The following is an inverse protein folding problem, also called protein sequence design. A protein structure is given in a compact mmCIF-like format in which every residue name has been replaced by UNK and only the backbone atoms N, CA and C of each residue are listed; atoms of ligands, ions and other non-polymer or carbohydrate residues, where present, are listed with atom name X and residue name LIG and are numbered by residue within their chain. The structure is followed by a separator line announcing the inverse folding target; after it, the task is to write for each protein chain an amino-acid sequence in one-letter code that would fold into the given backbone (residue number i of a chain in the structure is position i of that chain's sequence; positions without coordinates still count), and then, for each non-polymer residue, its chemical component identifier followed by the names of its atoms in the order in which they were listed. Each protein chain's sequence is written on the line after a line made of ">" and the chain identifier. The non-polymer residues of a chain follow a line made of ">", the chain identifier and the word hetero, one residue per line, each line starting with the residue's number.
data_IF_425354356412
#
_entry.id   IF_425354356412
#
_cell.length_a   1.000
_cell.length_b   1.000
_cell.length_c   1.000
_cell.angle_alpha   90.00
_cell.angle_beta   90.00
_cell.angle_gamma   90.00
#
_symmetry.space_group_name_H-M   'P 1'
#
loop_
_entity.id
_entity.type
_entity.pdbx_description
1 polymer ?
#
# COMPACT_ATOMS: atom_id res chain seq x y z
N UNK A 1 4.56 1.49 -10.51
CA UNK A 1 4.36 2.04 -8.23
C UNK A 1 3.10 1.12 -7.82
N UNK A 2 4.23 0.27 -6.56
CA UNK A 2 3.04 -0.20 -5.63
C UNK A 2 1.95 0.62 -5.20
N UNK A 3 1.13 0.03 -4.81
CA UNK A 3 -0.05 0.63 -3.91
C UNK A 3 -0.20 0.04 -2.21
N UNK A 4 -0.48 0.48 -1.50
CA UNK A 4 -0.75 0.43 -0.25
C UNK A 4 -2.16 0.67 0.07
N UNK A 5 -2.45 -0.27 0.97
CA UNK A 5 -4.18 -0.04 1.48
C UNK A 5 -4.10 1.40 2.11
N UNK A 6 -3.13 2.05 2.95
CA UNK A 6 -3.10 3.26 3.50
C UNK A 6 -3.48 4.28 2.87
N UNK A 7 -2.75 3.87 1.32
CA UNK A 7 -2.79 5.43 -0.05
C UNK A 7 -4.54 5.52 -0.31
N UNK A 8 -5.22 4.24 -0.62
CA UNK A 8 -6.75 3.81 -1.04
C UNK A 8 -7.29 4.47 0.07
N UNK A 9 -7.12 4.05 1.61
CA UNK A 9 -7.69 4.61 2.60
C UNK A 9 -8.09 6.13 2.49
N UNK A 10 -6.85 6.92 2.77
CA UNK A 10 -6.62 8.27 2.23
C UNK A 10 -7.61 9.16 1.34
N UNK A 11 -7.27 8.07 0.27
CA UNK A 11 -7.77 8.51 -0.98
C UNK A 11 -9.52 8.52 -0.87
N UNK A 12 -10.09 7.21 -0.65
CA UNK A 12 -11.43 7.48 0.14
C UNK A 12 -11.90 8.28 0.89
N UNK A 13 -11.24 8.65 1.81
CA UNK A 13 -11.93 9.93 3.20
C UNK A 13 -11.50 10.70 2.88
N UNK A 14 -10.65 11.38 1.22
CA UNK A 14 -10.56 12.94 1.07
C UNK A 14 -9.95 13.23 2.29
N UNK A 15 -8.14 12.71 2.49
CA UNK A 15 -7.58 13.09 3.53
C UNK A 15 -6.71 14.04 2.65
N UNK A 16 -5.76 14.64 3.16
CA UNK A 16 -5.10 16.18 2.99
C UNK A 16 -4.03 15.65 2.10
N UNK A 17 -3.81 14.56 1.27
CA UNK A 17 -2.79 13.80 0.45
C UNK A 17 -3.39 13.38 -0.61
N UNK A 18 -4.94 13.56 -0.30
CA UNK A 18 -5.41 12.44 -1.62
C UNK A 18 -5.44 13.47 -2.96
N UNK A 19 -5.46 14.83 -3.09
CA UNK A 19 -5.31 14.92 -4.37
C UNK A 19 -3.68 14.94 -5.42
N UNK A 20 -2.85 14.58 -4.46
CA UNK A 20 -1.03 13.64 -5.29
C UNK A 20 -1.52 12.34 -5.34
N UNK A 21 -1.88 11.85 -4.39
CA UNK A 21 -2.24 10.54 -4.37
C UNK A 21 -2.60 9.85 -5.65
N UNK A 22 -3.78 10.85 -6.11
CA UNK A 22 -4.89 10.96 -7.62
C UNK A 22 -3.87 11.12 -8.81
N UNK A 23 -3.13 12.74 -8.31
CA UNK A 23 -2.40 12.45 -9.88
C UNK A 23 -1.11 11.53 -9.79
N UNK A 24 -0.92 10.75 -8.90
CA UNK A 24 0.13 9.64 -9.05
C UNK A 24 -0.61 8.24 -9.91
N UNK A 25 -1.69 7.97 -9.21
CA UNK A 25 -2.92 7.19 -9.75
C UNK A 25 -3.23 7.19 -11.54
N UNK A 26 -3.08 8.61 -11.32
CA UNK A 26 -2.98 9.34 -13.22
C UNK A 26 -2.37 8.96 -14.15
N UNK A 27 -0.93 9.18 -13.61
CA UNK A 27 0.15 9.18 -14.25
C UNK A 27 1.39 7.83 -14.11
N UNK A 28 1.09 7.14 -13.43
CA UNK A 28 2.09 5.71 -13.43
C UNK A 28 1.03 4.80 -13.48
N UNK A 29 1.15 3.32 -14.01
CA UNK A 29 0.90 2.09 -13.88
C UNK A 29 0.61 2.05 -12.20
N UNK A 30 -0.16 1.38 -11.42
CA UNK A 30 -0.17 0.58 -10.33
C UNK A 30 -0.26 -0.64 -10.06
N UNK A 31 0.11 -1.37 -8.96
CA UNK A 31 0.28 -2.69 -8.87
C UNK A 31 -0.35 -2.48 -7.65
N UNK A 32 -1.21 -3.56 -6.57
CA UNK A 32 -1.70 -4.45 -5.77
C UNK A 32 -1.25 -5.84 -5.01
N UNK A 33 -0.47 -5.95 -4.04
CA UNK A 33 -0.77 -7.46 -3.47
C UNK A 33 -1.67 -7.78 -3.21
N UNK A 34 -2.46 -8.90 -3.73
CA UNK A 34 -3.22 -9.72 -3.67
C UNK A 34 -4.13 -9.54 -1.89
N UNK A 35 -3.24 -9.90 -0.82
CA UNK A 35 -3.36 -9.65 0.53
C UNK A 35 -3.49 -8.60 0.79
N UNK A 36 -2.70 -7.49 0.34
CA UNK A 36 -3.10 -5.78 0.59
C UNK A 36 -4.30 -5.68 -0.06
N UNK A 37 -5.12 -5.93 -0.84
CA UNK A 37 -6.55 -5.76 -1.34
C UNK A 37 -7.49 -6.44 -0.35
N UNK A 38 -6.99 -7.83 0.38
CA UNK A 38 -8.25 -8.39 1.06
C UNK A 38 -8.38 -7.26 2.25
N UNK A 39 -6.77 -6.72 2.60
CA UNK A 39 -6.62 -6.01 3.78
C UNK A 39 -7.97 -4.34 3.53
N UNK A 40 -7.47 -3.73 2.61
CA UNK A 40 -7.99 -2.78 2.28
C UNK A 40 -9.59 -3.11 2.65
N UNK A 41 -9.92 -4.22 1.90
CA UNK A 41 -11.53 -4.54 1.75
C UNK A 41 -12.08 -4.82 3.44
N UNK A 42 -11.07 -4.91 4.01
CA UNK A 42 -11.78 -5.82 5.26
C UNK A 42 -12.10 -4.24 6.36
N UNK A 43 -10.86 -3.49 5.71
CA UNK A 43 -10.87 -2.26 6.60
C UNK A 43 -11.80 -0.90 6.24
N UNK A 44 -11.98 -0.89 5.38
CA UNK A 44 -13.19 -0.39 4.41
C UNK A 44 -14.54 -0.52 4.83
N UNK A 45 -14.51 -2.11 4.76
CA UNK A 45 -16.12 -2.37 5.09
C UNK A 45 -16.31 -2.45 7.06
N UNK A 46 -15.12 -2.77 7.30
CA UNK A 46 -14.92 -2.33 9.02
C UNK A 46 -15.75 -0.67 9.06
N UNK A 47 -14.98 -0.29 8.56
CA UNK A 47 -15.03 1.56 9.04
C UNK A 47 -16.07 2.09 8.50
N UNK A 48 -16.49 1.84 7.34
CA UNK A 48 -17.45 2.32 6.48
C UNK A 48 -18.17 1.64 5.42
N UNK A 49 -18.41 -0.07 5.60
CA UNK A 49 -20.32 -0.62 6.01
C UNK A 49 -19.80 -0.99 4.18
N UNK A 50 -20.69 -1.35 3.72
CA UNK A 50 -21.10 -2.07 2.11
C UNK A 50 -20.62 -0.91 1.16
N UNK A 51 -21.21 0.51 1.53
CA UNK A 51 -21.36 1.44 0.39
C UNK A 51 -19.50 1.85 0.40
N UNK A 52 -19.31 2.06 1.67
CA UNK A 52 -17.56 2.49 1.27
C UNK A 52 -16.53 1.42 0.63
N UNK A 53 -16.80 -0.12 0.49
CA UNK A 53 -16.22 -1.30 -0.21
C UNK A 53 -16.26 -0.84 -1.56
N UNK A 54 -18.00 -0.55 -2.26
CA UNK A 54 -18.61 -0.38 -3.76
C UNK A 54 -17.71 1.05 -4.20
N UNK A 55 -17.37 2.17 -3.29
CA UNK A 55 -16.68 3.29 -3.47
C UNK A 55 -15.24 2.59 -3.61
N UNK A 56 -14.71 1.95 -2.62
CA UNK A 56 -13.01 1.72 -3.20
C UNK A 56 -12.88 0.62 -3.97
N UNK A 57 -14.02 0.14 -4.77
CA UNK A 57 -14.39 -1.34 -6.32
C UNK A 57 -14.12 0.49 -7.57
N UNK A 58 -14.75 0.72 -7.07
CA UNK A 58 -14.71 2.12 -7.92
C UNK A 58 -13.61 2.81 -8.37
N UNK A 59 -13.06 2.51 -6.92
CA UNK A 59 -11.54 3.80 -7.38
C UNK A 59 -10.36 2.49 -7.83
N UNK A 60 -10.31 1.42 -7.54
CA UNK A 60 -9.58 0.21 -8.00
C UNK A 60 -9.70 0.26 -9.82
N UNK A 61 -10.97 0.25 -10.03
CA UNK A 61 -11.01 0.22 -11.52
C UNK A 61 -11.25 0.94 -12.07
N UNK A 62 -10.91 2.38 -11.48
CA UNK A 62 -11.27 4.04 -12.09
C UNK A 62 -9.63 4.15 -12.62
N UNK A 63 -8.87 3.45 -11.67
CA UNK A 63 -7.25 4.04 -11.76
C UNK A 63 -6.56 2.50 -12.16
N UNK A 64 -7.56 1.71 -13.02
CA UNK A 64 -6.80 0.49 -13.20
C UNK A 64 -5.87 -0.10 -12.36
N UNK A 65 -5.77 -0.34 -11.09
CA UNK A 65 -5.02 -1.01 -10.12
C UNK A 65 -4.65 -2.14 -10.09
N UNK A 66 -3.32 -2.53 -10.85
CA UNK A 66 -3.84 -4.44 -11.25
C UNK A 66 -3.26 -5.03 -10.09
N UNK A 67 -4.22 -6.48 -9.80
CA UNK A 67 -3.88 -7.74 -8.80
C UNK A 67 -2.92 -8.43 -9.10
N UNK A 68 -1.99 -8.32 -8.24
CA UNK A 68 -0.32 -9.06 -8.46
C UNK A 68 -0.71 -10.79 -7.13
N UNK A 69 -0.89 -12.08 -8.04
CA UNK A 69 -1.13 -12.98 -6.91
C UNK A 69 0.64 -13.02 -6.11
N UNK A 70 0.01 -13.47 -4.66
CA UNK A 70 0.97 -13.73 -3.74
C UNK A 70 1.56 -14.87 -3.44
N UNK A 71 3.04 -14.85 -4.47
CA UNK A 71 4.13 -15.79 -3.86
C UNK A 71 4.61 -16.24 -3.00
N UNK A 72 5.08 -17.86 -2.99
CA UNK A 72 6.13 -17.93 -2.01
C UNK A 72 7.50 -17.31 -2.07
N UNK A 73 7.88 -16.89 -3.08
CA UNK A 73 8.99 -15.76 -2.58
C UNK A 73 8.59 -14.43 -2.26
N UNK A 74 7.43 -13.62 -2.35
CA UNK A 74 6.51 -13.08 -1.34
C UNK A 74 6.42 -12.83 -0.04
N UNK A 75 5.95 -14.69 0.11
CA UNK A 75 5.66 -14.77 1.73
C UNK A 75 7.19 -15.12 2.58
N UNK A 76 8.54 -15.32 1.84
CA UNK A 76 9.85 -15.46 2.30
C UNK A 76 10.11 -13.68 3.10
N UNK A 77 9.87 -12.68 1.50
CA UNK A 77 10.13 -11.88 2.20
C UNK A 77 9.64 -11.11 2.73
N UNK A 78 8.09 -11.28 2.92
CA UNK A 78 7.19 -10.58 3.73
C UNK A 78 7.73 -10.99 5.37
N UNK A 79 7.78 -11.88 5.55
CA UNK A 79 8.17 -12.83 6.71
C UNK A 79 9.55 -12.28 7.60
N UNK A 80 10.39 -12.10 6.61
CA UNK A 80 11.82 -11.24 7.12
C UNK A 80 11.59 -10.07 7.43
N UNK A 81 10.54 -9.40 6.17
CA UNK A 81 10.50 -7.83 6.45
C UNK A 81 9.84 -7.31 8.06
N UNK A 82 8.83 -8.70 8.22
CA UNK A 82 8.32 -8.87 9.40
C UNK A 82 9.25 -9.14 10.86
N UNK A 83 10.18 -9.90 10.63
CA UNK A 83 10.91 -10.13 11.82
C UNK A 83 11.70 -8.82 11.69
N UNK A 84 12.42 -8.05 10.72
CA UNK A 84 13.77 -7.20 10.92
C UNK A 84 12.56 -5.86 11.54
N UNK A 85 11.79 -5.39 10.57
CA UNK A 85 11.32 -3.68 10.54
C UNK A 85 9.86 -4.17 11.38
N UNK A 86 9.00 -5.21 11.70
CA UNK A 86 7.74 -5.62 12.19
C UNK A 86 7.42 -5.13 13.59
N UNK A 87 7.08 -4.82 13.88
CA UNK A 87 6.30 -4.75 15.52
C UNK A 87 6.48 -5.50 16.30
N UNK A 88 7.55 -5.23 17.80
CA UNK A 88 7.82 -5.89 18.67
C UNK A 88 9.25 -6.45 18.36
N UNK A 89 10.30 -6.09 17.28
CA UNK A 89 11.15 -6.24 16.58
C UNK A 89 12.44 -5.40 17.43
N UNK A 90 11.77 -4.04 17.73
CA UNK A 90 13.08 -3.16 18.25
C UNK A 90 13.25 -2.02 16.80
N UNK A 91 12.95 -2.23 16.00
CA UNK A 91 13.09 -1.23 15.16
C UNK A 91 11.64 0.14 15.04
N UNK A 92 12.43 1.39 14.33
CA UNK A 92 12.08 2.56 14.38
C UNK A 92 10.31 1.84 13.64
N UNK A 93 10.58 1.38 12.14
CA UNK A 93 9.54 1.63 11.21
C UNK A 93 8.71 0.50 11.75
N UNK A 94 8.43 -0.47 12.71
CA UNK A 94 7.51 -1.08 13.64
C UNK A 94 6.32 -1.64 12.26
N UNK A 95 6.51 -2.03 11.34
CA UNK A 95 5.55 -2.70 10.29
C UNK A 95 4.49 -3.96 11.31
N UNK A 96 3.63 -3.46 10.43
CA UNK A 96 2.47 -4.82 10.80
C UNK A 96 2.25 -5.58 9.81
N UNK A 97 1.63 -6.73 10.14
CA UNK A 97 1.85 -8.04 9.24
C UNK A 97 1.23 -7.38 7.62
N UNK A 98 0.00 -6.77 7.84
CA UNK A 98 -0.70 -6.09 6.31
C UNK A 98 0.60 -5.14 4.98
N UNK A 99 1.64 -4.50 6.62
CA UNK A 99 2.46 -3.88 5.62
C UNK A 99 3.30 -4.51 5.18
N UNK A 100 3.90 -5.55 5.62
CA UNK A 100 5.02 -6.60 5.05
C UNK A 100 4.77 -7.04 3.38
N UNK A 101 3.24 -7.22 3.09
CA UNK A 101 2.81 -7.31 1.76
C UNK A 101 3.10 -6.67 0.77
N UNK A 102 2.80 -5.44 1.41
CA UNK A 102 3.17 -4.16 0.50
C UNK A 102 4.66 -4.36 0.12
N UNK A 103 5.48 -4.28 1.01
CA UNK A 103 6.78 -4.43 1.55
C UNK A 103 7.77 -5.26 0.32
N UNK A 104 7.16 -6.56 0.68
CA UNK A 104 7.41 -7.70 -0.59
C UNK A 104 7.33 -7.34 -2.17
N UNK A 105 5.99 -7.06 -2.06
CA UNK A 105 6.36 -6.51 -4.18
C UNK A 105 6.92 -5.66 -4.11
N UNK A 106 6.74 -4.25 -3.55
CA UNK A 106 7.50 -3.12 -3.82
C UNK A 106 9.30 -3.88 -3.79
N UNK A 107 9.94 -4.30 -2.63
CA UNK A 107 11.15 -4.85 -2.69
C UNK A 107 11.40 -5.99 -3.95
N UNK A 108 10.36 -6.90 -4.48
CA UNK A 108 10.72 -7.73 -5.83
C UNK A 108 10.46 -7.34 -6.94
N UNK A 109 9.85 -6.16 -7.17
CA UNK A 109 9.98 -5.60 -8.37
C UNK A 109 10.79 -4.13 -8.54
N UNK A 110 11.72 -3.84 -7.10
CA UNK A 110 12.18 -2.22 -7.43
C UNK A 110 11.18 -1.01 -7.60
N UNK A 111 10.12 -1.07 -7.08
CA UNK A 111 9.41 -0.25 -7.57
C UNK A 111 8.71 0.80 -6.17
N UNK A 112 8.36 1.74 -6.62
CA UNK A 112 8.16 3.04 -5.13
C UNK A 112 6.80 2.45 -4.71
N UNK A 113 6.63 2.25 -3.40
CA UNK A 113 5.70 2.20 -2.67
C UNK A 113 4.76 3.67 -2.31
N UNK A 114 3.40 3.65 -2.92
CA UNK A 114 2.39 4.45 -2.43
C UNK A 114 1.66 4.39 -1.49
N UNK A 115 2.40 4.73 0.00
CA UNK A 115 1.96 4.81 0.90
C UNK A 115 1.63 6.48 1.81
N UNK A 116 0.61 6.27 2.69
CA UNK A 116 0.37 7.44 4.01
C UNK A 116 0.91 6.94 5.21
N UNK A 117 1.66 8.05 5.57
CA UNK A 117 2.12 7.84 7.34
C UNK A 117 3.41 7.44 7.39
N UNK A 118 4.10 7.42 8.10
CA UNK A 118 5.64 6.90 8.48
C UNK A 118 6.22 5.22 8.88
N UNK A 119 5.48 4.81 8.53
CA UNK A 119 5.63 2.83 8.44
C UNK A 119 6.88 2.55 7.66
N UNK A 120 6.99 3.20 6.54
CA UNK A 120 7.93 2.44 5.61
C UNK A 120 8.87 3.22 5.62
N UNK A 121 8.83 4.38 6.40
CA UNK A 121 10.41 5.90 6.44
C UNK A 121 11.87 5.11 7.08
N UNK A 122 11.30 4.07 7.69
CA UNK A 122 12.82 3.59 8.57
C UNK A 122 12.94 2.11 7.41
N UNK A 123 12.72 1.81 6.17
CA UNK A 123 12.59 0.46 5.54
C UNK A 123 13.65 0.84 4.15
N UNK A 124 14.01 0.24 3.62
CA UNK A 124 14.91 0.63 2.37
C UNK A 124 13.73 0.82 0.88
N UNK A 125 12.46 1.02 1.32
CA UNK A 125 11.57 0.97 0.16
C UNK A 125 11.38 2.14 0.16
N UNK A 126 11.53 2.91 -0.92
CA UNK A 126 11.63 4.23 -1.60
C UNK A 126 9.62 4.69 -1.32
N UNK A 127 9.35 5.61 -0.95
CA UNK A 127 8.50 6.45 -1.06
C UNK A 127 8.24 6.90 -2.62
N UNK A 128 6.81 6.48 -3.21
CA UNK A 128 6.18 7.46 -4.27
C UNK A 128 5.86 8.45 -4.14
N UNK A 129 5.42 9.00 -3.25
CA UNK A 129 5.47 10.03 -2.61
C UNK A 129 6.07 11.39 -2.50
N UNK A 130 7.61 10.72 -2.04
CA UNK A 130 8.49 11.45 -2.35
C UNK A 130 9.19 11.51 -3.25
N UNK A 131 9.41 10.43 -4.18
CA UNK A 131 9.83 10.20 -5.39
C UNK A 131 9.48 10.70 -6.46
N UNK A 132 8.16 11.16 -6.57
CA UNK A 132 7.30 10.73 -7.57
C UNK A 132 6.33 12.38 -7.56
N UNK A 133 6.07 12.64 -6.26
CA UNK A 133 5.08 13.76 -5.73
C UNK A 133 5.49 14.83 -6.01
N UNK A 134 6.37 15.36 -6.46
CA UNK A 134 7.43 17.09 -6.33
C UNK A 134 7.22 17.39 -7.46
N UNK A 135 6.09 17.93 -8.27
CA UNK A 135 6.16 18.61 -9.43
C UNK A 135 5.53 19.57 -9.41
#
# INVERSE_FOLDING_TARGET
>A
MIVDSSALVALLRSEPRADTIKRLLLAYSSLISAPTLVEVRAVVGGKLGTDGVRRLEVLIRRFDVGVVPFSEQQADIASAAYRDFGQGSGHAAKLNLGDTFSYALAYIRDEPLLYVGDDFSHTDIRSALDELGDD
#
